data_IF_725752731966
#
_entry.id   IF_725752731966
#
_cell.length_a   1.000
_cell.length_b   1.000
_cell.length_c   1.000
_cell.angle_alpha   90.00
_cell.angle_beta   90.00
_cell.angle_gamma   90.00
#
_symmetry.space_group_name_H-M   'P 1'
#
loop_
_entity.id
_entity.type
_entity.pdbx_description
1 polymer ?
#
# COMPACT_ATOMS: atom_id res chain seq x y z
N UNK A 1 4.75 -10.99 -20.74
CA UNK A 1 5.38 -12.35 -21.14
C UNK A 1 5.72 -13.18 -20.11
N UNK A 2 6.61 -12.14 -19.51
CA UNK A 2 7.49 -12.65 -17.71
C UNK A 2 6.35 -12.82 -16.61
N UNK A 3 5.06 -12.16 -16.69
CA UNK A 3 4.03 -11.88 -15.63
C UNK A 3 3.07 -12.66 -15.55
N UNK A 4 2.93 -13.59 -16.71
CA UNK A 4 1.85 -14.63 -16.52
C UNK A 4 2.35 -16.31 -16.17
N UNK A 5 3.69 -16.33 -16.29
CA UNK A 5 4.06 -17.18 -16.04
C UNK A 5 4.22 -18.16 -15.13
N UNK A 6 4.39 -17.03 -13.82
CA UNK A 6 4.73 -17.29 -12.24
C UNK A 6 3.81 -17.17 -11.59
N UNK A 7 2.47 -17.10 -12.08
CA UNK A 7 1.41 -16.85 -10.97
C UNK A 7 -0.03 -17.76 -10.66
N UNK A 8 -0.33 -18.75 -11.79
CA UNK A 8 -1.68 -19.60 -11.84
C UNK A 8 -1.17 -21.64 -11.69
N UNK A 9 -0.15 -21.59 -12.17
CA UNK A 9 -0.04 -23.02 -12.38
C UNK A 9 1.03 -23.64 -11.05
N UNK A 10 0.97 -23.29 -9.90
CA UNK A 10 1.44 -23.35 -8.78
C UNK A 10 1.16 -23.79 -7.63
N UNK A 11 -0.52 -22.71 -7.61
CA UNK A 11 -1.21 -23.03 -6.58
C UNK A 11 -2.25 -23.79 -6.85
N UNK A 12 -2.65 -25.11 -5.90
CA UNK A 12 -3.78 -25.95 -6.00
C UNK A 12 -4.88 -25.18 -6.09
N UNK A 13 -5.96 -25.86 -6.84
CA UNK A 13 -7.25 -24.97 -7.59
C UNK A 13 -7.98 -25.02 -5.90
N UNK A 14 -7.76 -25.12 -4.70
CA UNK A 14 -8.71 -24.86 -3.65
C UNK A 14 -8.13 -23.35 -3.05
N UNK A 15 -6.91 -23.54 -3.10
CA UNK A 15 -6.10 -22.29 -2.99
C UNK A 15 -6.45 -21.04 -3.89
N UNK A 16 -6.70 -21.38 -4.75
CA UNK A 16 -7.35 -20.16 -5.81
C UNK A 16 -8.74 -19.98 -5.87
N UNK A 17 -9.17 -20.82 -5.31
CA UNK A 17 -10.76 -20.71 -5.12
C UNK A 17 -10.90 -19.96 -3.52
N UNK A 18 -10.24 -20.67 -2.90
CA UNK A 18 -10.04 -19.62 -1.25
C UNK A 18 -9.43 -18.76 -1.78
N UNK A 19 -8.61 -17.55 -2.04
CA UNK A 19 -7.94 -16.55 -2.54
C UNK A 19 -9.42 -15.46 -3.48
N UNK A 20 -9.92 -16.25 -4.50
CA UNK A 20 -10.87 -16.01 -4.91
C UNK A 20 -12.13 -15.27 -3.83
N UNK A 21 -11.89 -16.10 -2.94
CA UNK A 21 -13.63 -16.04 -1.66
C UNK A 21 -13.13 -14.77 -1.03
N UNK A 22 -11.91 -14.78 -0.29
CA UNK A 22 -11.22 -13.59 0.17
C UNK A 22 -11.44 -12.70 -0.25
N UNK A 23 -10.85 -12.08 -2.07
CA UNK A 23 -11.41 -11.33 -2.55
C UNK A 23 -12.61 -10.67 -2.59
N UNK A 24 -13.22 -11.38 -2.72
CA UNK A 24 -14.65 -11.54 -3.49
C UNK A 24 -15.57 -10.49 -1.76
N UNK A 25 -14.91 -11.42 -0.46
CA UNK A 25 -15.71 -10.96 0.48
C UNK A 25 -14.88 -9.43 1.46
N UNK A 26 -13.66 -9.35 1.28
CA UNK A 26 -12.97 -8.53 1.23
C UNK A 26 -13.63 -6.99 0.19
N UNK A 27 -13.84 -7.27 -1.03
CA UNK A 27 -14.13 -6.05 -2.29
C UNK A 27 -12.53 -5.76 -2.49
N UNK A 28 -11.29 -6.31 -2.02
CA UNK A 28 -10.19 -6.21 -2.79
C UNK A 28 -10.28 -5.51 -4.15
N UNK A 29 -10.01 -4.51 -4.27
CA UNK A 29 -9.73 -3.75 -5.88
C UNK A 29 -8.70 -4.36 -6.44
N UNK A 30 -8.97 -4.63 -8.11
CA UNK A 30 -8.28 -5.26 -8.79
C UNK A 30 -6.61 -5.41 -8.71
N UNK A 31 -6.01 -4.36 -8.44
CA UNK A 31 -4.37 -4.53 -8.24
C UNK A 31 -4.42 -5.19 -7.52
N UNK A 32 -5.09 -4.76 -5.89
CA UNK A 32 -4.34 -5.98 -4.45
C UNK A 32 -4.65 -7.01 -4.78
N UNK A 33 -5.58 -7.42 -5.44
CA UNK A 33 -5.98 -8.64 -5.80
C UNK A 33 -4.93 -9.81 -6.71
N UNK A 34 -4.82 -9.06 -7.43
CA UNK A 34 -3.08 -9.59 -8.11
C UNK A 34 -2.44 -9.58 -7.31
N UNK A 35 -2.17 -8.51 -6.64
CA UNK A 35 -0.75 -8.51 -5.62
C UNK A 35 -0.74 -9.62 -4.75
N UNK A 36 -2.14 -9.69 -3.82
CA UNK A 36 -2.46 -11.01 -2.94
C UNK A 36 -1.97 -12.34 -3.58
N UNK A 37 -2.21 -12.31 -4.83
CA UNK A 37 -1.84 -13.48 -5.44
C UNK A 37 -0.50 -13.67 -5.84
N UNK A 38 0.26 -13.02 -6.17
CA UNK A 38 1.03 -12.77 -5.95
C UNK A 38 2.35 -13.05 -5.20
N UNK A 39 2.13 -12.54 -4.36
CA UNK A 39 2.97 -12.61 -2.94
C UNK A 39 2.08 -13.90 -2.38
N UNK A 40 1.18 -14.61 -2.24
CA UNK A 40 0.97 -16.17 -1.99
C UNK A 40 1.81 -16.79 -2.56
N UNK A 41 2.05 -17.18 -3.67
CA UNK A 41 2.48 -17.51 -5.13
C UNK A 41 4.04 -17.66 -4.28
N UNK A 42 4.63 -16.39 -4.24
CA UNK A 42 6.01 -15.95 -4.42
C UNK A 42 6.31 -16.87 -2.59
N UNK A 43 5.64 -16.21 -1.44
CA UNK A 43 6.03 -17.04 -0.57
C UNK A 43 6.08 -18.65 -0.43
N UNK A 44 4.87 -18.95 -1.08
CA UNK A 44 4.85 -20.46 -1.20
C UNK A 44 6.02 -21.12 -1.67
N UNK A 45 6.19 -21.16 -2.82
CA UNK A 45 7.30 -21.52 -3.50
C UNK A 45 8.84 -21.13 -2.94
N UNK A 46 8.84 -19.98 -2.18
CA UNK A 46 10.03 -19.55 -1.22
C UNK A 46 10.21 -20.99 -0.10
N UNK A 47 9.18 -20.94 0.79
CA UNK A 47 8.91 -21.51 2.13
C UNK A 47 9.20 -23.29 1.55
N UNK A 48 8.49 -23.48 0.64
CA UNK A 48 8.77 -24.92 0.20
C UNK A 48 9.99 -25.35 -0.27
N UNK A 49 10.96 -24.48 -0.98
CA UNK A 49 11.55 -24.24 -1.05
C UNK A 49 13.27 -24.49 -0.11
N UNK A 50 12.40 -24.43 1.35
CA UNK A 50 13.13 -24.10 2.84
C UNK A 50 13.46 -22.36 2.46
N UNK A 51 13.09 -21.29 1.69
CA UNK A 51 13.99 -20.03 1.58
C UNK A 51 12.79 -19.23 2.17
N UNK A 52 12.91 -19.44 3.53
CA UNK A 52 12.52 -18.33 4.26
C UNK A 52 12.44 -16.88 4.72
N UNK A 53 11.81 -16.24 4.97
CA UNK A 53 11.91 -14.88 4.90
C UNK A 53 12.61 -15.11 6.58
N UNK A 54 13.44 -14.21 6.60
CA UNK A 54 14.32 -14.17 8.11
C UNK A 54 14.01 -12.76 8.80
N UNK A 55 14.06 -11.35 7.94
CA UNK A 55 13.51 -10.22 8.60
C UNK A 55 12.47 -9.29 7.54
N UNK A 56 12.22 -8.92 7.94
CA UNK A 56 11.20 -7.85 6.51
C UNK A 56 11.29 -5.90 7.63
N UNK A 57 11.09 -5.45 6.66
CA UNK A 57 11.34 -3.94 7.06
C UNK A 57 10.48 -3.44 8.51
N UNK A 58 10.47 -3.09 9.39
CA UNK A 58 10.26 -3.02 10.23
C UNK A 58 7.98 -2.81 9.91
N UNK A 59 8.28 -1.79 9.12
CA UNK A 59 6.98 -1.56 8.70
C UNK A 59 5.94 -2.68 8.17
N UNK A 60 6.29 -3.45 8.21
CA UNK A 60 5.51 -4.73 7.72
C UNK A 60 5.04 -5.53 8.95
N UNK A 61 5.75 -5.19 9.50
CA UNK A 61 5.40 -5.68 11.28
C UNK A 61 4.41 -4.83 11.79
N UNK A 62 4.77 -3.32 12.08
CA UNK A 62 4.17 -2.21 12.99
C UNK A 62 2.96 -1.85 11.85
N UNK A 63 2.97 -1.71 11.10
CA UNK A 63 1.73 -1.20 10.10
C UNK A 63 0.85 -2.42 9.26
N UNK A 64 1.17 -3.60 9.45
CA UNK A 64 0.32 -4.83 8.94
C UNK A 64 -0.54 -4.95 9.93
N UNK A 65 -1.79 -5.20 9.55
CA UNK A 65 -2.84 -5.65 10.46
C UNK A 65 -3.40 -7.14 9.72
N UNK A 66 -3.66 -8.27 10.54
CA UNK A 66 -4.25 -9.28 10.56
C UNK A 66 -5.71 -8.99 10.69
N UNK A 67 -6.09 -10.17 9.70
CA UNK A 67 -7.93 -9.97 10.11
C UNK A 67 -7.77 -11.47 9.51
N UNK A 68 -9.31 -12.04 10.12
CA UNK A 68 -9.60 -13.00 10.37
C UNK A 68 -9.68 -14.16 8.85
N UNK A 69 -10.25 -13.14 7.79
CA UNK A 69 -10.04 -13.95 6.30
C UNK A 69 -8.28 -14.21 6.04
N UNK A 70 -8.11 -13.06 6.43
CA UNK A 70 -6.40 -13.50 6.16
C UNK A 70 -5.34 -14.89 7.15
N UNK A 71 -6.24 -14.45 8.28
CA UNK A 71 -5.92 -16.26 9.24
C UNK A 71 -6.58 -16.91 8.76
N UNK A 72 -7.52 -17.71 8.22
CA UNK A 72 -8.01 -18.26 7.65
C UNK A 72 -7.49 -18.63 6.27
N UNK A 73 -7.02 -17.61 4.89
CA UNK A 73 -5.86 -18.05 4.24
C UNK A 73 -4.53 -18.87 4.56
N UNK A 74 -4.18 -18.23 5.60
CA UNK A 74 -3.13 -18.90 6.19
C UNK A 74 -3.24 -20.00 6.43
N UNK A 75 -4.07 -20.78 7.46
CA UNK A 75 -4.42 -21.74 7.93
C UNK A 75 -4.59 -22.85 7.06
N UNK A 76 -5.03 -22.53 6.03
CA UNK A 76 -5.57 -23.13 4.75
C UNK A 76 -4.21 -23.26 3.81
N UNK A 77 -3.37 -22.42 3.97
CA UNK A 77 -2.27 -22.55 2.87
C UNK A 77 -1.41 -23.44 4.37
N UNK A 78 -1.09 -23.37 5.52
CA UNK A 78 -0.51 -24.48 5.98
C UNK A 78 -0.83 -26.10 5.77
N UNK A 79 -2.03 -25.79 6.10
CA UNK A 79 -2.68 -27.21 6.08
C UNK A 79 -2.34 -27.80 4.53
N UNK A 80 -2.66 -27.31 3.67
CA UNK A 80 -2.66 -27.84 2.05
C UNK A 80 -1.18 -27.82 1.74
N UNK A 81 -0.23 -27.32 1.93
CA UNK A 81 0.86 -27.48 1.51
C UNK A 81 2.05 -28.31 2.59
N UNK A 82 1.50 -28.67 3.71
CA UNK A 82 1.92 -28.67 5.10
C UNK A 82 3.17 -28.12 5.19
N UNK A 83 3.12 -26.96 5.41
CA UNK A 83 4.37 -26.11 5.81
C UNK A 83 4.15 -25.20 7.20
N UNK A 84 5.07 -24.24 7.61
CA UNK A 84 4.58 -23.56 8.71
C UNK A 84 5.07 -22.42 8.51
N UNK A 85 4.08 -21.48 8.49
CA UNK A 85 4.48 -19.73 8.27
C UNK A 85 5.46 -19.27 9.45
N UNK A 86 6.51 -18.50 9.13
CA UNK A 86 6.81 -17.71 10.10
C UNK A 86 6.03 -16.15 10.55
N UNK A 87 6.53 -15.57 11.49
CA UNK A 87 5.86 -14.24 11.47
C UNK A 87 5.68 -13.11 10.39
N UNK A 88 6.95 -13.38 9.88
CA UNK A 88 7.27 -13.00 8.82
C UNK A 88 7.09 -12.95 7.55
N UNK A 89 7.21 -14.03 7.19
CA UNK A 89 5.65 -14.76 5.95
C UNK A 89 4.37 -14.44 5.97
N UNK A 90 3.73 -14.66 7.45
CA UNK A 90 2.43 -13.89 7.85
C UNK A 90 2.00 -12.19 7.58
N UNK A 91 3.05 -11.64 7.91
CA UNK A 91 2.85 -10.09 8.00
C UNK A 91 3.26 -10.23 6.37
N UNK A 92 4.36 -10.45 5.56
CA UNK A 92 4.09 -10.56 3.95
C UNK A 92 3.29 -10.89 3.16
N UNK A 93 2.15 -11.58 3.58
CA UNK A 93 1.00 -12.06 3.12
C UNK A 93 -0.06 -11.25 3.33
N UNK A 94 0.08 -10.75 4.55
CA UNK A 94 -1.41 -9.81 4.97
C UNK A 94 -0.87 -8.50 4.16
N UNK A 95 0.22 -7.75 3.50
CA UNK A 95 0.49 -6.73 3.21
C UNK A 95 -0.26 -6.06 2.51
N UNK A 96 -0.55 -6.88 1.25
CA UNK A 96 -1.38 -5.98 0.18
C UNK A 96 -2.97 -5.81 0.43
N UNK A 97 -3.38 -6.37 1.73
CA UNK A 97 -4.97 -5.89 2.18
C UNK A 97 -4.49 -4.30 3.12
N UNK A 98 -3.29 -3.84 3.05
CA UNK A 98 -3.24 -3.13 3.96
C UNK A 98 -2.57 -1.81 3.16
N UNK A 99 -2.04 -2.30 2.11
CA UNK A 99 -2.14 -0.68 1.20
C UNK A 99 -2.83 0.04 0.76
N UNK A 100 -3.65 -0.48 0.57
CA UNK A 100 -5.45 0.19 0.34
C UNK A 100 -6.26 0.33 1.18
N UNK A 101 -6.27 1.30 2.18
CA UNK A 101 -6.78 1.29 3.75
C UNK A 101 -8.41 1.09 3.47
N UNK A 102 -8.78 1.58 2.05
CA UNK A 102 -10.65 1.88 2.21
C UNK A 102 -11.45 1.05 2.55
N UNK A 103 -10.65 -0.11 2.89
CA UNK A 103 -11.62 -1.62 3.45
C UNK A 103 -11.15 -1.80 4.67
N UNK A 104 -9.77 -1.20 5.69
CA UNK A 104 -8.92 -2.06 7.26
C UNK A 104 -9.47 -0.64 8.04
N UNK A 105 -10.87 -0.38 8.46
CA UNK A 105 -10.66 0.96 9.59
C UNK A 105 -9.56 0.38 11.00
N UNK A 106 -8.46 0.03 10.76
CA UNK A 106 -8.05 -0.28 11.81
C UNK A 106 -6.40 -0.43 11.77
N UNK A 107 -6.20 0.00 10.48
CA UNK A 107 -4.56 0.27 10.25
C UNK A 107 -3.90 1.78 10.69
N UNK A 108 -3.41 2.02 11.63
CA UNK A 108 -2.27 3.26 11.76
C UNK A 108 -2.38 4.55 10.86
N UNK A 109 -2.42 4.41 9.80
CA UNK A 109 -2.66 5.09 8.59
C UNK A 109 -4.26 5.24 8.09
N UNK A 110 -5.15 4.82 9.00
CA UNK A 110 -6.31 5.15 8.89
C UNK A 110 -6.93 5.94 9.97
N UNK A 111 -6.09 6.13 10.60
CA UNK A 111 -6.28 7.47 11.81
C UNK A 111 -6.62 8.58 11.17
N UNK A 112 -7.78 9.17 10.94
CA UNK A 112 -7.77 10.69 10.30
C UNK A 112 -7.28 11.72 11.11
N UNK A 113 -7.14 11.74 12.29
CA UNK A 113 -6.52 12.49 13.58
C UNK A 113 -4.85 12.56 12.92
N UNK A 114 -4.43 11.46 12.38
CA UNK A 114 -2.69 11.59 12.37
C UNK A 114 -3.23 11.64 10.70
N UNK A 115 -3.76 11.72 9.48
CA UNK A 115 -3.86 12.32 8.68
C UNK A 115 -4.36 13.68 8.55
N UNK A 116 -5.33 14.10 9.38
CA UNK A 116 -5.23 15.65 9.43
C UNK A 116 -4.17 16.02 9.90
N UNK A 117 -3.32 15.70 11.06
CA UNK A 117 -1.84 16.51 11.19
C UNK A 117 -0.89 16.51 9.78
N UNK A 118 -0.37 15.36 9.60
CA UNK A 118 0.11 15.92 7.84
C UNK A 118 -0.09 16.42 7.44
N UNK A 119 -1.60 16.38 7.09
CA UNK A 119 -1.80 17.40 5.77
C UNK A 119 -1.74 18.53 6.80
N UNK A 120 -2.00 19.27 7.92
CA UNK A 120 -1.78 20.79 8.42
C UNK A 120 -0.44 20.66 8.18
N UNK A 121 0.58 20.18 8.69
CA UNK A 121 1.89 20.37 8.57
C UNK A 121 2.73 20.52 7.00
N UNK A 122 1.84 19.86 6.02
CA UNK A 122 2.05 20.06 4.69
C UNK A 122 1.47 21.46 4.20
N UNK A 123 0.40 21.81 4.62
CA UNK A 123 -0.28 23.44 4.27
C UNK A 123 0.52 24.38 5.07
N UNK A 124 1.00 24.34 6.19
CA UNK A 124 1.66 25.16 6.77
C UNK A 124 3.21 25.55 5.72
N UNK A 125 3.76 24.28 5.36
CA UNK A 125 4.95 24.54 4.57
C UNK A 125 4.75 25.10 3.26
N UNK A 126 3.67 25.23 2.63
CA UNK A 126 3.14 25.30 1.24
C UNK A 126 2.66 26.89 1.30
N UNK A 127 2.59 27.74 2.37
CA UNK A 127 1.91 28.43 3.11
C UNK A 127 3.04 29.74 3.23
N UNK A 128 4.20 28.88 3.83
CA UNK A 128 5.16 29.60 4.28
C UNK A 128 6.32 29.37 2.53
N UNK A 129 6.00 29.08 1.66
CA UNK A 129 6.59 28.59 0.30
C UNK A 129 6.36 29.94 -0.67
N UNK A 130 4.89 30.30 -0.46
CA UNK A 130 4.19 30.36 -1.36
C UNK A 130 2.75 31.16 -1.16
N UNK A 131 2.32 32.42 -1.32
CA UNK A 131 1.05 32.95 -1.15
C UNK A 131 0.11 32.53 -1.59
N UNK A 132 -0.83 31.91 -1.19
CA UNK A 132 -2.07 31.43 -1.65
C UNK A 132 -2.95 30.86 -0.94
N UNK A 133 -4.22 31.16 -1.04
CA UNK A 133 -5.51 30.78 -0.34
C UNK A 133 -5.96 29.69 -0.55
N UNK A 134 -6.31 28.61 0.39
CA UNK A 134 -7.41 27.74 0.22
C UNK A 134 -8.41 27.39 1.22
N UNK A 135 -9.42 26.40 0.69
CA UNK A 135 -10.55 26.38 1.63
C UNK A 135 -9.35 24.86 2.06
N UNK A 136 -8.83 24.94 2.97
CA UNK A 136 -8.27 23.77 3.63
C UNK A 136 -9.47 22.65 3.86
N UNK A 137 -10.26 22.80 4.50
CA UNK A 137 -11.33 21.74 4.58
C UNK A 137 -12.09 21.11 3.39
N UNK A 138 -12.16 21.42 2.72
CA UNK A 138 -12.45 21.57 1.52
C UNK A 138 -11.73 20.12 0.54
N UNK A 139 -10.20 21.03 0.85
CA UNK A 139 -8.60 20.21 0.40
C UNK A 139 -8.52 19.37 0.57
N UNK A 140 -8.82 19.12 1.80
CA UNK A 140 -8.52 17.99 2.63
C UNK A 140 -9.55 16.74 2.77
N UNK A 141 -10.86 17.35 2.44
CA UNK A 141 -11.59 16.09 2.41
C UNK A 141 -11.47 15.78 0.95
N UNK A 142 -11.21 16.25 -0.15
CA UNK A 142 -10.97 15.85 -1.34
C UNK A 142 -9.78 14.39 -1.43
N UNK A 143 -8.71 15.12 -0.76
CA UNK A 143 -7.28 14.60 -0.74
C UNK A 143 -6.89 13.73 0.29
N UNK A 144 -7.48 13.64 0.74
CA UNK A 144 -7.21 12.35 2.26
C UNK A 144 -7.28 11.03 1.92
N UNK A 145 -7.70 10.61 1.09
CA UNK A 145 -7.29 9.15 0.40
C UNK A 145 -6.50 8.97 -0.52
N UNK A 146 -6.40 10.32 -1.30
CA UNK A 146 -4.98 10.17 -2.14
C UNK A 146 -3.32 10.16 -1.11
N UNK A 147 -3.92 11.21 0.03
CA UNK A 147 -2.63 11.15 0.86
C UNK A 147 -2.90 9.91 1.48
N UNK A 148 -3.56 9.23 1.83
CA UNK A 148 -3.19 7.87 2.92
C UNK A 148 -2.37 6.70 1.56
N UNK A 149 -3.04 6.92 0.86
CA UNK A 149 -2.14 6.00 -0.42
C UNK A 149 -1.07 6.16 -0.61
N UNK A 150 -0.49 8.06 -0.65
CA UNK A 150 0.69 8.13 -0.49
C UNK A 150 1.71 7.47 0.21
N UNK A 151 0.86 7.81 1.16
CA UNK A 151 1.79 7.26 2.53
C UNK A 151 1.87 5.73 2.84
N UNK A 152 0.84 4.69 2.40
CA UNK A 152 0.83 3.61 2.45
C UNK A 152 2.04 3.58 1.58
N UNK A 153 2.23 3.84 0.35
CA UNK A 153 3.27 3.47 -1.15
C UNK A 153 4.75 4.03 -0.24
N UNK A 154 4.62 4.76 0.32
CA UNK A 154 6.36 5.28 1.16
C UNK A 154 6.49 4.39 2.07
N UNK A 155 5.72 4.05 3.26
CA UNK A 155 5.57 2.92 4.54
C UNK A 155 6.05 1.70 4.09
N UNK A 156 5.35 1.23 2.69
CA UNK A 156 5.55 -0.34 2.47
C UNK A 156 6.30 -0.45 1.04
N UNK A 157 7.35 0.59 0.67
CA UNK A 157 8.37 0.47 -0.43
C UNK A 157 7.78 0.42 -1.67
N UNK A 158 5.89 0.49 -2.16
CA UNK A 158 5.17 0.36 -2.95
C UNK A 158 5.70 1.66 -4.06
N UNK A 159 6.54 0.97 -5.07
CA UNK A 159 6.87 1.76 -6.19
C UNK A 159 5.28 2.28 -7.06
N UNK A 160 5.41 3.44 -7.58
CA UNK A 160 4.57 4.29 -8.24
C UNK A 160 4.79 4.62 -9.63
N UNK A 161 4.08 4.35 -10.70
CA UNK A 161 4.65 4.65 -12.18
C UNK A 161 3.23 5.82 -12.53
N UNK A 162 4.35 6.37 -12.99
CA UNK A 162 4.11 7.60 -13.64
C UNK A 162 3.10 7.07 -15.01
N UNK A 163 1.30 7.37 -14.49
CA UNK A 163 0.77 7.35 -15.44
C UNK A 163 0.41 8.07 -16.52
N UNK A 164 0.61 9.44 -16.76
CA UNK A 164 0.52 10.99 -16.95
C UNK A 164 1.78 10.92 -17.56
N UNK A 165 2.82 10.32 -17.86
CA UNK A 165 3.95 10.85 -18.45
C UNK A 165 3.87 12.31 -18.42
N UNK A 166 4.02 12.81 -17.27
CA UNK A 166 4.87 14.10 -17.21
C UNK A 166 3.57 14.97 -17.37
N UNK A 167 2.34 14.60 -18.02
CA UNK A 167 0.97 15.72 -18.53
C UNK A 167 0.86 16.58 -16.92
N UNK A 168 0.87 16.21 -16.23
CA UNK A 168 0.44 16.85 -14.95
C UNK A 168 1.19 18.54 -14.61
N UNK A 169 2.39 17.60 -14.67
CA UNK A 169 3.69 19.28 -14.64
C UNK A 169 3.24 19.93 -15.50
N UNK A 170 3.48 19.82 -16.75
CA UNK A 170 2.38 20.43 -17.96
C UNK A 170 1.27 20.93 -17.78
N UNK A 171 0.43 20.62 -17.58
CA UNK A 171 -1.10 21.22 -17.45
C UNK A 171 -1.37 21.89 -16.27
N UNK A 172 -0.65 21.55 -15.04
CA UNK A 172 -0.74 22.14 -13.58
C UNK A 172 0.21 22.40 -12.97
N UNK A 173 1.27 23.35 -13.16
CA UNK A 173 2.32 23.35 -13.07
C UNK A 173 2.55 23.75 -11.61
N UNK A 174 1.88 24.82 -11.51
CA UNK A 174 1.51 25.39 -9.81
C UNK A 174 0.92 24.18 -8.75
N UNK A 175 0.14 23.66 -9.08
CA UNK A 175 -0.82 22.51 -8.83
C UNK A 175 0.60 21.69 -8.44
N UNK A 176 1.29 21.28 -9.37
CA UNK A 176 2.39 20.21 -9.30
C UNK A 176 3.37 20.68 -8.33
N UNK A 177 3.70 21.99 -8.35
CA UNK A 177 5.06 22.91 -7.60
C UNK A 177 4.29 22.62 -5.79
N UNK A 178 3.20 23.05 -5.54
CA UNK A 178 2.39 23.50 -4.72
C UNK A 178 2.62 21.60 -3.91
N UNK A 179 2.19 20.37 -4.61
CA UNK A 179 2.22 19.01 -4.50
C UNK A 179 3.38 18.82 -3.66
N UNK A 180 4.28 19.06 -4.69
CA UNK A 180 5.98 18.93 -4.42
C UNK A 180 6.04 19.46 -3.22
N UNK A 181 6.03 20.28 -2.90
CA UNK A 181 6.66 21.40 -1.52
C UNK A 181 5.97 20.34 -0.06
N UNK A 182 4.87 20.00 -0.68
CA UNK A 182 3.67 19.27 0.11
C UNK A 182 3.97 17.95 0.73
N UNK A 183 4.20 17.31 -0.29
CA UNK A 183 5.24 16.24 -0.28
C UNK A 183 6.33 15.55 0.13
N UNK A 184 7.52 16.64 0.05
CA UNK A 184 8.84 17.31 0.66
C UNK A 184 8.86 16.93 2.41
N UNK A 185 7.57 17.76 2.74
CA UNK A 185 7.62 17.79 4.03
C UNK A 185 6.85 16.62 4.35
N UNK A 186 5.98 15.99 4.11
CA UNK A 186 5.16 14.65 4.34
C UNK A 186 6.50 13.69 3.83
N UNK A 187 7.49 13.61 3.44
CA UNK A 187 8.74 12.71 3.25
C UNK A 187 9.85 13.13 4.67
N UNK A 188 9.72 14.25 4.77
CA UNK A 188 10.69 14.69 6.13
C UNK A 188 9.57 14.14 7.01
N UNK A 189 8.41 14.34 7.68
CA UNK A 189 7.61 13.34 8.86
C UNK A 189 8.30 12.42 8.68
N UNK A 190 7.75 11.51 7.60
CA UNK A 190 7.88 10.01 7.75
C UNK A 190 9.58 9.47 7.95
N UNK A 191 10.46 10.55 7.48
CA UNK A 191 11.84 10.10 6.89
C UNK A 191 11.95 9.04 6.44
N UNK A 192 11.71 9.49 4.75
CA UNK A 192 11.12 8.87 3.38
C UNK A 192 11.61 9.95 2.30
N UNK A 193 12.01 9.30 1.15
CA UNK A 193 12.27 9.99 0.05
C UNK A 193 11.12 9.92 -0.75
N UNK A 194 10.48 10.95 -0.65
CA UNK A 194 9.25 10.73 -1.87
C UNK A 194 9.71 11.00 -3.17
N UNK A 195 8.98 10.19 -4.14
CA UNK A 195 9.06 9.97 -5.62
C UNK A 195 8.38 11.32 -5.86
N UNK A 196 9.37 12.02 -7.15
CA UNK A 196 8.38 12.76 -7.48
C UNK A 196 7.13 12.41 -8.43
N UNK A 197 7.17 11.06 -9.00
CA UNK A 197 5.65 10.62 -9.86
C UNK A 197 4.57 10.88 -9.15
N UNK A 198 4.81 10.76 -7.46
CA UNK A 198 3.74 11.32 -6.74
C UNK A 198 2.63 12.46 -7.16
N UNK A 199 3.57 13.61 -6.87
CA UNK A 199 3.19 14.57 -7.48
C UNK A 199 2.30 14.69 -8.45
N UNK A 200 2.08 13.71 -8.92
CA UNK A 200 0.97 13.33 -9.87
C UNK A 200 -0.39 12.98 -9.42
N UNK A 201 -0.37 12.47 -8.61
CA UNK A 201 -1.28 11.61 -7.73
C UNK A 201 -1.78 12.45 -6.74
N UNK A 202 -1.22 13.51 -6.27
CA UNK A 202 -1.59 14.06 -5.16
C UNK A 202 -2.37 15.49 -5.71
#
# INVERSE_FOLDING_TARGET
>A
YVQEYFEEQFLHETTKQMIQKIIKETRLAKQDSFLLRRVVSIVLQRVLAGKLITELPPEYVDYVRHNEQIEELMYHLEITYNVTLSQWERSFISFPFNINTNHIRNSLLADEGLLADYFQKMMKKIHHSVVVEFDEDFLFSEMKDHLRNVMNRLVFHVECHDLFYGEIERQYPLAYELAKIGLQELGRLLNRCVPTVECGYL
#
